data_IF_027072294687
#
_entry.id   IF_027072294687
#
_cell.length_a   1.000
_cell.length_b   1.000
_cell.length_c   1.000
_cell.angle_alpha   90.00
_cell.angle_beta   90.00
_cell.angle_gamma   90.00
#
_symmetry.space_group_name_H-M   'P 1'
#
loop_
_entity.id
_entity.type
_entity.pdbx_description
1 polymer ?
#
# COMPACT_ATOMS: atom_id res chain seq x y z
N UNK A 1 -35.49 20.24 -2.96
CA UNK A 1 -35.48 20.28 -1.60
C UNK A 1 -34.32 20.86 -1.65
N UNK A 2 -33.71 21.86 -1.54
CA UNK A 2 -32.00 22.50 -1.59
C UNK A 2 -31.49 22.34 0.00
N UNK A 3 -30.52 21.76 0.20
CA UNK A 3 -29.53 21.61 1.74
C UNK A 3 -29.83 22.90 2.12
N UNK A 4 -30.04 22.75 2.88
CA UNK A 4 -30.08 24.48 4.00
C UNK A 4 -28.70 24.26 4.52
N UNK A 5 -27.62 25.35 4.76
CA UNK A 5 -26.77 25.36 5.36
C UNK A 5 -27.03 25.32 6.72
N UNK A 6 -26.80 24.51 8.06
CA UNK A 6 -27.05 24.77 9.42
C UNK A 6 -25.74 24.98 9.78
N UNK A 7 -24.88 26.67 9.93
CA UNK A 7 -24.37 27.16 10.84
C UNK A 7 -23.38 28.14 10.16
N UNK A 8 -23.64 29.24 10.87
CA UNK A 8 -22.59 30.41 10.22
C UNK A 8 -21.12 29.74 10.55
N UNK A 9 -20.51 30.03 9.09
CA UNK A 9 -18.78 29.98 9.96
C UNK A 9 -18.47 30.69 11.36
N UNK A 10 -17.63 29.61 12.07
CA UNK A 10 -17.23 29.78 13.46
C UNK A 10 -16.48 31.06 13.04
N UNK A 11 -17.01 32.06 13.93
CA UNK A 11 -15.63 33.31 13.79
C UNK A 11 -14.38 33.28 15.28
N UNK A 12 -14.80 32.26 15.80
CA UNK A 12 -13.99 31.90 16.70
C UNK A 12 -12.43 31.08 16.09
N UNK A 13 -12.07 30.80 15.34
CA UNK A 13 -11.13 30.13 14.71
C UNK A 13 -11.06 31.12 13.22
N UNK A 14 -10.36 32.04 12.68
CA UNK A 14 -9.92 32.48 11.63
C UNK A 14 -9.00 31.48 11.59
N UNK A 15 -8.63 30.60 10.53
CA UNK A 15 -7.56 29.70 10.18
C UNK A 15 -6.40 30.86 10.31
N UNK A 16 -5.44 30.82 11.35
CA UNK A 16 -3.94 31.39 10.96
C UNK A 16 -3.67 31.33 9.49
N UNK A 17 -3.35 33.12 9.06
CA UNK A 17 -3.17 32.80 7.85
C UNK A 17 -1.40 31.68 7.36
N UNK A 18 -1.79 30.40 6.39
CA UNK A 18 -0.77 29.95 6.27
C UNK A 18 0.26 30.54 6.00
N UNK A 19 1.27 29.93 6.54
CA UNK A 19 2.92 30.69 6.17
C UNK A 19 3.20 30.00 5.04
N UNK A 20 4.28 30.98 4.08
CA UNK A 20 4.30 30.30 2.68
C UNK A 20 5.29 29.42 2.65
N UNK A 21 5.06 28.26 2.19
CA UNK A 21 5.55 26.88 2.35
C UNK A 21 7.15 27.56 1.54
N UNK A 22 8.76 27.15 2.90
CA UNK A 22 9.79 27.70 2.41
C UNK A 22 10.14 27.11 1.44
N UNK A 23 10.34 26.91 0.25
CA UNK A 23 10.47 26.34 -1.04
C UNK A 23 12.43 26.42 -1.35
N UNK A 24 12.93 27.54 -0.74
CA UNK A 24 14.44 27.24 -0.77
C UNK A 24 14.80 26.27 0.47
N UNK A 25 14.10 25.78 1.43
CA UNK A 25 14.61 25.03 2.43
C UNK A 25 14.33 23.52 1.86
N UNK A 26 13.84 23.23 0.83
CA UNK A 26 13.91 21.75 0.24
C UNK A 26 15.16 21.73 -0.51
N UNK A 27 15.62 20.28 -0.46
CA UNK A 27 16.69 19.78 -1.24
C UNK A 27 16.54 20.16 -2.92
N UNK A 28 17.58 20.56 -3.62
CA UNK A 28 17.59 21.10 -4.91
C UNK A 28 17.13 20.03 -5.96
N UNK A 29 17.24 18.94 -5.40
CA UNK A 29 16.42 18.06 -6.72
C UNK A 29 14.69 18.14 -6.72
N UNK A 30 14.17 18.26 -5.39
CA UNK A 30 12.80 18.16 -5.65
C UNK A 30 11.91 19.32 -5.44
N UNK A 31 12.83 20.81 -5.13
CA UNK A 31 12.21 22.06 -5.36
C UNK A 31 12.71 22.02 -6.77
N UNK A 32 13.55 21.77 -7.83
CA UNK A 32 13.61 22.47 -8.56
C UNK A 32 13.01 21.24 -9.84
N UNK A 33 12.31 20.09 -9.48
CA UNK A 33 11.39 19.56 -9.99
C UNK A 33 9.98 20.02 -10.15
N UNK A 34 9.53 20.77 -8.20
CA UNK A 34 8.42 21.50 -8.47
C UNK A 34 8.28 22.33 -8.97
N UNK A 35 9.31 23.38 -9.41
CA UNK A 35 9.34 24.65 -10.26
C UNK A 35 9.02 23.93 -11.41
N UNK A 36 9.80 22.98 -12.22
CA UNK A 36 9.48 22.75 -13.70
C UNK A 36 8.32 21.84 -14.12
N UNK A 37 7.97 21.09 -13.17
CA UNK A 37 6.12 20.82 -13.28
C UNK A 37 5.37 21.70 -13.37
N UNK A 38 5.59 22.92 -12.06
CA UNK A 38 4.63 23.78 -12.30
C UNK A 38 4.43 25.16 -13.29
N UNK A 39 5.97 25.28 -13.79
CA UNK A 39 5.82 25.80 -14.90
C UNK A 39 5.71 25.57 -16.02
N UNK A 40 5.65 24.36 -16.28
CA UNK A 40 5.44 23.20 -17.43
C UNK A 40 3.57 23.00 -17.15
N UNK A 41 3.12 22.52 -15.91
CA UNK A 41 1.42 22.55 -16.14
C UNK A 41 0.56 24.28 -15.58
N UNK A 42 1.48 24.63 -15.62
CA UNK A 42 0.83 25.96 -14.51
C UNK A 42 -0.08 25.58 -13.63
N UNK A 43 0.38 24.73 -12.89
CA UNK A 43 -0.98 24.35 -11.49
C UNK A 43 0.00 25.07 -10.35
N UNK A 44 -0.61 25.39 -9.41
CA UNK A 44 -0.15 26.32 -8.14
C UNK A 44 0.42 25.53 -7.15
N UNK A 45 2.05 25.93 -6.58
CA UNK A 45 3.03 25.51 -6.13
C UNK A 45 2.61 24.55 -5.34
N UNK A 46 1.60 25.08 -4.29
CA UNK A 46 1.15 24.30 -3.57
C UNK A 46 0.68 22.73 -4.23
N UNK A 47 -0.05 22.63 -4.76
CA UNK A 47 -0.68 21.51 -5.58
C UNK A 47 0.86 21.07 -5.95
N UNK A 48 1.20 21.38 -6.54
CA UNK A 48 2.31 20.53 -6.64
C UNK A 48 3.36 20.13 -5.83
N UNK A 49 3.53 21.00 -4.73
CA UNK A 49 4.17 20.17 -4.42
C UNK A 49 3.74 19.24 -2.86
N UNK A 50 2.46 19.28 -2.91
CA UNK A 50 1.50 18.23 -2.43
C UNK A 50 1.76 16.81 -3.51
N UNK A 51 1.96 17.04 -4.48
CA UNK A 51 2.35 16.19 -5.37
C UNK A 51 3.13 15.36 -5.43
N UNK A 52 4.73 16.37 -5.01
CA UNK A 52 5.62 16.02 -5.16
C UNK A 52 5.97 15.18 -3.73
N UNK A 53 6.07 15.37 -2.75
CA UNK A 53 6.56 15.34 -1.41
C UNK A 53 5.30 13.98 -0.68
N UNK A 54 4.40 13.58 -1.48
CA UNK A 54 3.53 12.30 -1.12
C UNK A 54 4.68 11.31 -1.52
N UNK A 55 4.82 10.81 -2.60
CA UNK A 55 5.71 9.85 -3.17
C UNK A 55 6.97 9.87 -2.37
N UNK A 56 7.63 10.64 -1.92
CA UNK A 56 8.82 10.77 -1.28
C UNK A 56 8.62 10.44 -0.13
N UNK A 57 7.37 11.00 1.19
CA UNK A 57 7.25 10.46 1.68
C UNK A 57 6.62 8.90 2.14
N UNK A 58 6.33 8.38 1.08
CA UNK A 58 5.99 7.04 1.12
C UNK A 58 7.26 6.08 1.41
N UNK A 59 7.55 6.71 0.11
CA UNK A 59 9.57 5.76 -0.34
C UNK A 59 9.83 5.52 0.98
N UNK A 60 10.03 6.70 1.75
CA UNK A 60 10.91 6.96 2.71
C UNK A 60 10.35 5.82 4.34
N UNK A 61 9.19 5.68 4.14
CA UNK A 61 8.08 5.69 5.52
C UNK A 61 8.36 4.42 5.94
N UNK A 62 9.35 3.55 5.33
CA UNK A 62 10.14 2.17 5.73
C UNK A 62 11.44 2.25 6.23
N UNK A 63 11.94 3.32 6.00
CA UNK A 63 13.90 4.12 6.88
C UNK A 63 12.84 4.21 7.87
N UNK A 64 12.53 5.13 7.50
CA UNK A 64 12.70 6.18 9.21
C UNK A 64 11.45 6.49 10.33
N UNK A 65 11.82 5.89 11.43
CA UNK A 65 10.78 6.29 12.34
C UNK A 65 10.79 7.71 13.22
N UNK A 66 10.00 8.02 13.73
CA UNK A 66 9.93 9.63 14.76
C UNK A 66 9.56 8.69 15.81
N UNK A 67 10.48 9.75 17.02
CA UNK A 67 10.19 9.47 18.71
C UNK A 67 10.07 11.01 19.18
N UNK A 68 8.86 11.52 19.29
CA UNK A 68 8.49 12.83 19.87
C UNK A 68 8.81 12.60 21.04
N UNK A 69 8.91 11.83 21.80
CA UNK A 69 8.95 11.44 23.14
C UNK A 69 9.49 10.52 23.23
N UNK A 70 10.30 9.98 24.72
CA UNK A 70 11.19 9.07 25.25
C UNK A 70 10.64 7.74 25.11
N UNK A 71 10.83 6.90 24.37
CA UNK A 71 10.14 5.68 24.53
C UNK A 71 8.93 5.11 23.86
N UNK A 72 8.60 6.66 23.11
CA UNK A 72 7.44 6.43 21.72
C UNK A 72 8.28 6.55 20.43
N UNK A 73 7.80 5.71 19.95
CA UNK A 73 8.43 5.09 18.44
C UNK A 73 7.52 4.90 17.69
N UNK A 74 7.34 5.74 16.47
CA UNK A 74 5.90 5.57 15.51
C UNK A 74 7.11 6.06 13.98
N UNK A 75 6.32 5.26 12.93
CA UNK A 75 6.66 5.33 11.49
C UNK A 75 6.52 6.94 11.05
N UNK A 76 6.89 7.54 10.43
CA UNK A 76 6.78 8.32 9.63
C UNK A 76 5.88 8.00 8.77
N UNK A 77 4.62 8.97 8.97
CA UNK A 77 3.02 9.03 8.10
C UNK A 77 2.77 10.30 7.94
N UNK A 78 3.19 10.91 6.43
CA UNK A 78 2.65 12.16 5.48
C UNK A 78 1.09 11.88 4.82
N UNK A 79 0.42 12.81 4.80
CA UNK A 79 -1.14 13.09 4.87
C UNK A 79 -0.93 14.04 3.61
N UNK A 80 -1.52 14.34 2.55
CA UNK A 80 -1.69 15.53 2.05
C UNK A 80 -3.11 15.15 1.20
N UNK A 81 -3.66 16.73 1.70
CA UNK A 81 -5.06 16.92 0.90
C UNK A 81 -4.61 17.97 0.07
N UNK A 82 -5.35 17.78 -1.17
CA UNK A 82 -5.06 19.38 -2.23
C UNK A 82 -6.86 19.21 -2.32
N UNK A 83 -7.16 20.45 -2.09
CA UNK A 83 -8.83 21.09 -2.17
C UNK A 83 -8.30 21.86 -3.50
N UNK A 84 -8.56 21.83 -5.20
CA UNK A 84 -8.34 22.87 -5.66
C UNK A 84 -9.64 22.52 -6.69
N UNK A 85 -9.97 23.53 -7.55
CA UNK A 85 -11.09 23.46 -8.34
C UNK A 85 -10.87 22.39 -9.54
N UNK A 86 -12.28 21.92 -9.90
CA UNK A 86 -11.91 20.96 -11.18
C UNK A 86 -10.99 21.91 -12.36
N UNK A 87 -10.72 21.39 -12.94
CA UNK A 87 -9.62 21.51 -14.44
C UNK A 87 -8.20 21.82 -13.83
N UNK A 88 -8.00 21.95 -12.35
CA UNK A 88 -6.52 22.69 -11.77
C UNK A 88 -5.38 21.83 -12.25
N UNK A 89 -5.78 20.70 -12.92
CA UNK A 89 -4.45 19.99 -13.43
C UNK A 89 -3.70 18.58 -12.31
N UNK A 90 -4.86 18.67 -11.13
CA UNK A 90 -4.05 17.23 -9.94
C UNK A 90 -3.74 16.34 -10.31
N UNK A 91 -4.40 15.13 -11.35
CA UNK A 91 -4.37 14.11 -12.16
C UNK A 91 -2.58 14.48 -13.00
N UNK A 92 -3.02 15.33 -13.60
CA UNK A 92 -1.92 15.13 -14.76
C UNK A 92 -0.31 15.69 -13.80
N UNK A 93 -0.37 16.46 -12.36
CA UNK A 93 0.72 16.94 -11.78
C UNK A 93 1.18 15.58 -10.74
N UNK A 94 -0.06 15.08 -10.27
CA UNK A 94 0.29 13.87 -9.60
C UNK A 94 1.20 12.50 -10.35
N UNK A 95 0.80 12.60 -12.11
CA UNK A 95 1.24 11.40 -12.69
C UNK A 95 2.62 11.92 -13.18
N UNK A 96 3.35 12.80 -12.57
CA UNK A 96 4.67 13.07 -13.01
C UNK A 96 5.70 12.84 -12.09
N UNK A 97 5.07 13.16 -10.55
CA UNK A 97 6.23 12.19 -9.78
C UNK A 97 5.48 10.77 -9.27
N UNK A 98 4.51 10.37 -9.63
CA UNK A 98 4.04 9.01 -9.46
C UNK A 98 4.65 7.61 -10.02
N UNK A 99 4.90 8.63 -11.53
CA UNK A 99 5.20 7.24 -12.70
C UNK A 99 6.40 6.41 -12.66
N UNK A 100 7.08 6.47 -11.80
CA UNK A 100 8.15 5.91 -10.54
C UNK A 100 7.69 4.67 -10.47
N UNK A 101 6.68 5.10 -9.44
CA UNK A 101 6.03 4.17 -8.39
C UNK A 101 5.07 3.01 -9.11
N UNK A 102 4.41 3.88 -10.38
CA UNK A 102 3.47 2.96 -11.15
C UNK A 102 4.18 2.10 -12.12
N UNK A 103 5.58 2.31 -12.56
CA UNK A 103 6.33 2.07 -13.57
C UNK A 103 7.04 0.02 -12.55
N UNK A 104 7.43 0.74 -11.19
CA UNK A 104 7.96 -0.35 -10.46
C UNK A 104 6.60 -1.37 -10.01
N UNK A 105 5.82 -0.91 -9.64
CA UNK A 105 4.65 -1.95 -9.25
C UNK A 105 4.14 -2.64 -10.52
N UNK A 106 3.98 -2.34 -11.56
CA UNK A 106 3.85 -2.94 -12.86
C UNK A 106 5.01 -3.62 -12.84
N UNK A 107 6.22 -3.73 -12.68
CA UNK A 107 7.54 -4.84 -13.19
C UNK A 107 7.21 -5.66 -11.83
N UNK A 108 6.72 -5.11 -10.78
CA UNK A 108 6.79 -6.15 -9.49
C UNK A 108 5.36 -7.23 -9.96
N UNK A 109 4.71 -6.68 -10.30
CA UNK A 109 2.97 -7.39 -11.25
C UNK A 109 4.02 -8.70 -12.24
N UNK A 110 4.90 -8.13 -13.15
CA UNK A 110 4.99 -9.23 -14.29
C UNK A 110 5.82 -10.17 -13.75
N UNK A 111 6.70 -9.73 -12.53
CA UNK A 111 7.45 -10.65 -12.08
C UNK A 111 6.74 -11.88 -11.15
N UNK A 112 5.52 -11.39 -10.47
CA UNK A 112 4.85 -12.05 -9.57
C UNK A 112 4.05 -13.15 -9.99
N UNK A 113 3.16 -12.26 -11.71
CA UNK A 113 2.79 -13.25 -12.41
C UNK A 113 3.09 -14.61 -12.83
N UNK A 114 4.48 -14.29 -13.29
CA UNK A 114 6.23 -15.32 -13.42
C UNK A 114 5.89 -16.26 -12.80
N UNK A 115 6.55 -15.97 -11.55
CA UNK A 115 6.34 -16.44 -10.23
C UNK A 115 5.08 -17.84 -9.83
N UNK A 116 3.99 -16.85 -10.02
CA UNK A 116 2.55 -17.53 -9.93
C UNK A 116 2.58 -18.46 -10.61
N UNK A 117 2.80 -18.47 -12.65
CA UNK A 117 2.19 -20.05 -13.10
C UNK A 117 3.84 -20.66 -12.36
N UNK A 118 4.62 -20.74 -12.35
CA UNK A 118 5.25 -21.71 -11.85
C UNK A 118 4.70 -21.90 -10.26
N UNK A 119 4.56 -21.37 -9.19
CA UNK A 119 3.74 -21.89 -8.27
C UNK A 119 2.92 -22.99 -8.14
N UNK A 120 1.65 -22.59 -9.41
CA UNK A 120 0.90 -23.22 -9.74
C UNK A 120 1.25 -24.77 -10.53
N UNK A 121 2.73 -24.58 -11.03
CA UNK A 121 2.33 -26.00 -11.78
C UNK A 121 3.20 -26.77 -10.97
N UNK A 122 4.23 -26.24 -10.02
CA UNK A 122 4.89 -26.84 -9.11
C UNK A 122 3.94 -27.54 -7.89
N UNK A 123 2.89 -26.79 -7.73
CA UNK A 123 1.35 -27.05 -6.79
C UNK A 123 0.82 -27.98 -7.17
N UNK A 124 1.03 -28.37 -8.22
CA UNK A 124 -0.32 -29.06 -9.17
C UNK A 124 0.82 -30.83 -8.94
N UNK A 125 2.13 -30.89 -9.36
CA UNK A 125 3.35 -31.63 -9.36
C UNK A 125 2.94 -32.58 -7.40
N UNK A 126 3.07 -31.13 -6.51
CA UNK A 126 3.69 -32.07 -5.59
C UNK A 126 2.17 -31.92 -4.89
N UNK A 127 1.02 -31.99 -5.56
CA UNK A 127 -0.25 -32.40 -5.06
C UNK A 127 -0.80 -33.63 -5.50
N UNK A 128 -0.54 -34.13 -6.76
CA UNK A 128 -0.55 -35.64 -7.47
C UNK A 128 0.10 -36.47 -6.58
N UNK A 129 1.83 -36.15 -6.25
CA UNK A 129 2.66 -37.19 -5.79
C UNK A 129 2.16 -36.91 -4.07
N UNK A 130 1.63 -36.01 -3.45
CA UNK A 130 1.40 -36.08 -2.31
C UNK A 130 0.15 -37.00 -2.01
N UNK A 131 -1.06 -36.66 -3.38
CA UNK A 131 -2.02 -37.80 -3.51
C UNK A 131 -1.43 -39.76 -3.49
N UNK A 132 -0.74 -39.57 -3.69
CA UNK A 132 0.03 -40.87 -4.63
C UNK A 132 0.58 -41.52 -3.17
N UNK A 133 1.51 -40.90 -2.62
CA UNK A 133 2.20 -41.21 -1.66
C UNK A 133 1.00 -41.66 -0.14
N UNK A 134 -0.10 -40.95 -0.10
CA UNK A 134 -0.85 -41.21 0.82
C UNK A 134 -1.79 -42.31 0.76
N UNK A 135 -1.75 -42.38 -0.62
CA UNK A 135 -2.95 -43.93 -1.61
C UNK A 135 -2.02 -44.60 -0.83
N UNK A 136 -0.71 -44.77 -1.10
CA UNK A 136 0.33 -46.04 -1.63
C UNK A 136 -0.05 -46.45 0.30
N UNK A 137 0.25 -45.09 1.19
CA UNK A 137 0.44 -45.68 2.58
C UNK A 137 -0.73 -46.03 2.99
N UNK A 138 -2.21 -45.72 2.45
CA UNK A 138 -3.21 -46.45 2.85
C UNK A 138 -3.23 -47.49 2.75
N UNK A 139 -2.95 -48.02 1.52
CA UNK A 139 -2.99 -49.16 0.61
C UNK A 139 -1.82 -50.59 1.54
N UNK A 140 -0.82 -49.88 2.23
CA UNK A 140 -0.33 -50.61 2.83
C UNK A 140 -0.41 -51.31 4.04
N UNK A 141 -1.03 -49.91 5.14
CA UNK A 141 -1.96 -50.02 6.18
C UNK A 141 -3.00 -50.96 6.18
N UNK A 142 -3.51 -51.00 5.60
CA UNK A 142 -4.82 -51.62 5.33
C UNK A 142 -4.35 -53.37 5.29
N UNK A 143 -3.15 -53.42 4.57
CA UNK A 143 -2.80 -54.74 3.88
C UNK A 143 -1.64 -55.24 5.29
N UNK A 144 -1.96 -54.39 6.15
CA UNK A 144 -0.31 -55.13 7.70
C UNK A 144 0.80 -54.77 6.60
N UNK A 145 1.33 -54.34 6.26
CA UNK A 145 2.55 -54.54 5.37
C UNK A 145 3.78 -53.64 5.97
N UNK A 146 4.58 -53.26 5.77
CA UNK A 146 5.74 -52.39 6.06
C UNK A 146 5.51 -50.59 5.46
N UNK A 147 4.93 -49.81 6.38
CA UNK A 147 4.72 -48.25 5.68
C UNK A 147 6.04 -47.22 5.94
N UNK A 148 7.27 -48.00 7.01
CA UNK A 148 8.01 -46.73 6.98
C UNK A 148 9.17 -46.08 6.11
N UNK A 149 9.41 -46.57 4.65
CA UNK A 149 9.83 -46.21 3.55
C UNK A 149 8.97 -44.93 3.34
N UNK A 150 7.54 -45.61 3.00
CA UNK A 150 6.33 -44.65 2.30
C UNK A 150 6.29 -43.61 3.22
N UNK A 151 6.23 -43.69 4.73
CA UNK A 151 6.26 -42.45 5.58
C UNK A 151 7.34 -41.42 5.21
N UNK A 152 8.78 -42.07 5.35
CA UNK A 152 10.30 -41.40 4.97
C UNK A 152 9.78 -40.43 3.79
N UNK A 153 9.25 -41.44 2.80
CA UNK A 153 8.90 -40.50 1.48
C UNK A 153 8.23 -39.20 1.54
N UNK A 154 7.15 -39.58 2.24
CA UNK A 154 5.80 -38.71 2.50
C UNK A 154 6.07 -37.48 3.15
N UNK A 155 7.00 -37.65 4.68
CA UNK A 155 7.38 -36.28 5.31
C UNK A 155 8.37 -35.64 4.32
N UNK A 156 9.50 -36.33 3.35
CA UNK A 156 10.38 -35.48 2.99
C UNK A 156 9.05 -34.81 1.97
N UNK A 157 8.52 -35.50 1.61
CA UNK A 157 7.59 -34.36 0.24
C UNK A 157 6.66 -33.73 0.90
N UNK A 158 6.17 -33.62 1.76
CA UNK A 158 5.56 -32.63 2.77
C UNK A 158 6.73 -31.19 3.12
N UNK A 159 7.45 -31.63 3.31
CA UNK A 159 8.80 -30.37 3.60
C UNK A 159 9.36 -29.38 2.33
N UNK A 160 8.28 -30.14 1.06
CA UNK A 160 8.74 -29.54 0.16
C UNK A 160 7.75 -28.97 -0.37
N UNK A 161 6.42 -28.38 0.43
CA UNK A 161 5.14 -27.80 -0.25
C UNK A 161 5.60 -26.40 -0.60
N UNK A 162 5.27 -26.36 -2.21
CA UNK A 162 5.61 -24.62 -2.63
C UNK A 162 4.80 -24.00 -2.02
N UNK A 163 5.07 -22.47 -1.52
CA UNK A 163 4.63 -21.38 -1.23
C UNK A 163 4.06 -20.32 -2.56
N UNK A 164 3.01 -20.08 -2.04
CA UNK A 164 2.39 -18.85 -3.07
C UNK A 164 3.38 -17.71 -3.05
N UNK A 165 3.66 -17.18 -4.38
CA UNK A 165 4.19 -16.10 -4.08
C UNK A 165 4.08 -14.84 -3.77
N UNK A 166 4.61 -13.59 -2.95
CA UNK A 166 4.30 -12.59 -2.87
C UNK A 166 3.82 -11.54 -3.69
N UNK A 167 3.00 -11.06 -3.52
CA UNK A 167 2.26 -9.65 -4.56
C UNK A 167 2.33 -8.67 -3.81
N UNK A 168 3.23 -7.89 -4.76
CA UNK A 168 3.32 -6.22 -4.11
C UNK A 168 2.58 -5.92 -4.55
N UNK A 169 1.92 -4.70 -3.28
CA UNK A 169 0.86 -3.83 -3.88
C UNK A 169 1.25 -2.63 -2.84
N UNK A 170 1.38 -1.03 -3.65
CA UNK A 170 1.97 -0.33 -2.96
C UNK A 170 0.51 0.72 -3.57
N UNK A 171 -0.30 0.61 -4.06
CA UNK A 171 -1.31 1.58 -4.37
C UNK A 171 -2.41 1.54 -3.73
N UNK A 172 -3.35 1.84 -3.34
CA UNK A 172 -4.58 1.83 -3.09
C UNK A 172 -5.41 3.43 -3.41
N UNK A 173 -6.52 3.12 -4.11
CA UNK A 173 -7.79 4.43 -3.85
C UNK A 173 -8.73 3.70 -3.27
N UNK A 174 -9.83 2.69 -3.58
CA UNK A 174 -10.60 2.28 -2.39
C UNK A 174 -10.09 1.05 -1.98
N UNK A 175 -10.38 1.10 -0.67
CA UNK A 175 -9.88 -0.28 -0.16
C UNK A 175 -9.89 0.14 1.50
N UNK A 176 -11.46 -1.15 1.59
CA UNK A 176 -11.90 -1.79 3.06
C UNK A 176 -11.16 -1.75 4.09
N UNK A 177 -11.31 -1.00 5.41
CA UNK A 177 -10.15 -1.42 6.21
C UNK A 177 -9.61 -2.41 6.80
N UNK A 178 -10.43 -4.08 6.45
CA UNK A 178 -9.95 -5.23 6.51
C UNK A 178 -8.91 -4.95 5.63
N UNK A 179 -9.45 -4.80 4.02
CA UNK A 179 -8.44 -4.85 3.30
C UNK A 179 -6.87 -4.15 3.43
N UNK A 180 -7.32 -3.06 3.89
CA UNK A 180 -6.16 -2.27 4.07
C UNK A 180 -5.38 -3.11 5.42
N UNK A 181 -5.65 -3.25 6.56
CA UNK A 181 -4.95 -4.31 7.49
C UNK A 181 -4.45 -5.57 7.21
N UNK A 182 -5.00 -6.37 6.06
CA UNK A 182 -4.66 -7.14 5.29
C UNK A 182 -3.56 -6.98 4.55
N UNK A 183 -3.70 -5.68 3.72
CA UNK A 183 -2.19 -5.51 3.18
C UNK A 183 -1.23 -4.87 3.80
N UNK A 184 -1.41 -4.22 4.52
CA UNK A 184 -0.37 -4.08 5.58
C UNK A 184 0.30 -4.85 6.49
N UNK A 185 -0.39 -6.05 6.94
CA UNK A 185 0.00 -7.22 7.73
C UNK A 185 1.09 -8.39 6.16
N UNK A 186 0.50 -8.60 5.56
CA UNK A 186 0.87 -9.58 4.11
C UNK A 186 1.56 -8.66 3.26
N UNK A 187 1.29 -7.42 2.72
CA UNK A 187 1.91 -6.79 1.81
C UNK A 187 3.38 -6.09 2.60
N UNK A 188 4.33 -6.01 3.19
CA UNK A 188 5.59 -5.57 3.80
C UNK A 188 5.20 -4.04 4.52
N UNK A 189 4.19 -3.88 5.32
CA UNK A 189 3.80 -3.27 6.33
C UNK A 189 4.04 -1.44 5.63
N UNK A 190 3.82 -1.37 4.49
CA UNK A 190 3.44 0.35 4.44
C UNK A 190 2.39 0.19 2.56
N UNK A 191 1.95 0.96 2.35
CA UNK A 191 0.70 1.25 1.46
C UNK A 191 0.46 2.75 1.15
N UNK A 192 0.57 3.63 -0.37
CA UNK A 192 0.08 4.64 -0.62
C UNK A 192 -1.36 4.44 -0.55
N UNK A 193 -2.11 5.36 0.07
CA UNK A 193 -3.54 5.75 -0.21
C UNK A 193 -3.52 6.88 -1.08
N UNK A 194 -4.01 6.66 -2.22
CA UNK A 194 -3.78 8.02 -3.08
C UNK A 194 -5.30 7.93 -3.90
N UNK A 195 -6.10 9.10 -3.74
CA UNK A 195 -7.44 9.17 -4.61
C UNK A 195 -7.72 10.36 -4.96
N UNK A 196 -8.16 11.04 -5.93
CA UNK A 196 -8.17 11.92 -6.39
C UNK A 196 -9.68 12.28 -5.84
N UNK A 197 -10.24 11.65 -4.91
CA UNK A 197 -12.14 11.27 -4.19
C UNK A 197 -11.62 11.09 -3.39
N UNK A 198 -11.62 12.69 -2.31
CA UNK A 198 -11.21 12.73 -1.22
C UNK A 198 -12.15 11.80 -0.17
N UNK A 199 -13.52 11.85 -0.52
CA UNK A 199 -14.30 11.07 0.27
C UNK A 199 -14.25 9.58 0.30
N UNK A 200 -14.13 8.88 -0.19
CA UNK A 200 -13.37 7.67 -0.19
C UNK A 200 -12.46 7.42 0.94
N UNK A 201 -11.29 8.26 0.87
CA UNK A 201 -10.41 7.93 2.04
C UNK A 201 -11.00 8.70 3.49
N UNK A 202 -11.81 10.22 3.38
CA UNK A 202 -12.19 10.74 4.67
C UNK A 202 -13.37 10.13 5.52
N UNK A 203 -14.33 9.59 4.77
CA UNK A 203 -15.41 8.73 5.02
C UNK A 203 -15.62 7.73 6.20
N UNK A 204 -14.35 7.40 6.91
CA UNK A 204 -14.38 6.65 7.97
C UNK A 204 -14.75 5.47 7.81
N UNK A 205 -14.99 4.50 6.54
CA UNK A 205 -14.28 3.71 6.51
C UNK A 205 -12.59 2.69 7.08
N UNK A 206 -11.51 3.68 6.62
CA UNK A 206 -10.29 3.07 7.00
C UNK A 206 -9.64 3.18 8.09
N UNK A 207 -10.86 4.24 9.07
CA UNK A 207 -10.03 4.69 10.42
C UNK A 207 -10.68 3.84 11.49
N UNK A 208 -10.39 2.83 12.04
CA UNK A 208 -11.38 2.33 12.99
C UNK A 208 -11.74 2.95 13.71
N UNK A 209 -13.00 3.19 14.51
CA UNK A 209 -13.61 4.81 15.67
C UNK A 209 -12.55 4.26 17.07
N UNK A 210 -11.86 4.78 17.60
CA UNK A 210 -11.40 4.78 18.59
C UNK A 210 -12.23 4.75 20.02
N UNK A 211 -12.35 3.27 20.43
CA UNK A 211 -13.40 3.83 21.92
C UNK A 211 -12.60 3.94 22.40
N UNK A 212 -11.95 5.75 23.23
CA UNK A 212 -11.06 5.89 23.45
C UNK A 212 -12.24 7.32 23.96
N UNK A 213 -13.57 7.29 24.23
CA UNK A 213 -14.49 7.91 25.47
C UNK A 213 -15.29 7.68 26.31
N UNK A 214 -14.63 7.03 27.19
CA UNK A 214 -15.00 7.10 28.65
C UNK A 214 -14.30 7.85 29.24
#
# INVERSE_FOLDING_TARGET
>A
MPYQSILPPSTYFAPPTPDPIPYEQLPAIIRDAIWAVSNKTKAPLPLVTAAALAPVGFVCQSAINVSPEAGRVSPVTCNFLTVAESGERKTTVDNYFMASIYDYERQAAEKHRVAEQQYVRESESWKVESKALKSLLSKLTKKSQSTEEVKVRLMAHLQNEPSPPMKLQMLASDITPAALQYQLHRGGGSLLLHSAEGDIILSGSGYPKSRYAE
#
